data_IF_575233225572
#
_entry.id   IF_575233225572
#
_cell.length_a   1.000
_cell.length_b   1.000
_cell.length_c   1.000
_cell.angle_alpha   90.00
_cell.angle_beta   90.00
_cell.angle_gamma   90.00
#
_symmetry.space_group_name_H-M   'P 1'
#
loop_
_entity.id
_entity.type
_entity.pdbx_description
1 polymer ?
#
# COMPACT_ATOMS: atom_id res chain seq x y z
N UNK A 1 10.44 17.10 15.31
CA UNK A 1 11.91 18.06 14.79
C UNK A 1 11.89 17.36 13.88
N UNK A 2 11.48 18.77 12.87
CA UNK A 2 11.74 18.13 11.25
C UNK A 2 13.27 18.05 10.92
N UNK A 3 13.48 16.94 10.33
CA UNK A 3 15.10 16.75 10.23
C UNK A 3 15.47 17.79 9.21
N UNK A 4 16.17 18.26 8.97
CA UNK A 4 16.15 19.55 7.90
C UNK A 4 16.90 19.39 6.67
N UNK A 5 17.11 17.42 6.35
CA UNK A 5 17.81 17.68 5.57
C UNK A 5 17.12 16.29 4.52
N UNK A 6 16.12 16.03 4.99
CA UNK A 6 15.06 15.06 4.19
C UNK A 6 14.58 16.10 2.95
N UNK A 7 14.25 15.55 1.85
CA UNK A 7 13.62 15.74 0.53
C UNK A 7 12.39 16.36 0.93
N UNK A 8 12.04 17.83 0.57
CA UNK A 8 10.61 18.42 1.12
C UNK A 8 9.20 17.91 0.27
N UNK A 9 8.36 17.29 0.82
CA UNK A 9 7.38 16.39 -0.15
C UNK A 9 6.55 17.27 -1.06
N UNK A 10 6.78 16.26 -2.06
CA UNK A 10 5.93 17.26 -3.54
C UNK A 10 3.94 17.75 -3.04
N UNK A 11 3.31 16.79 -2.35
CA UNK A 11 2.14 17.00 -2.02
C UNK A 11 1.58 17.92 -0.26
N UNK A 12 0.93 18.79 -0.70
CA UNK A 12 0.33 19.39 0.72
C UNK A 12 0.34 17.62 1.98
N UNK A 13 0.51 17.89 3.44
CA UNK A 13 0.14 16.57 4.05
C UNK A 13 -0.71 16.48 4.21
N UNK A 14 -2.14 17.32 4.43
CA UNK A 14 -3.50 16.91 4.98
C UNK A 14 -3.77 16.63 3.69
N UNK A 15 -3.91 17.65 2.59
CA UNK A 15 -4.45 16.73 1.05
C UNK A 15 -4.41 15.46 1.18
N UNK A 16 -3.11 14.73 1.46
CA UNK A 16 -2.71 13.45 1.32
C UNK A 16 -2.93 12.79 2.33
N UNK A 17 -3.47 12.89 3.79
CA UNK A 17 -3.36 12.26 4.88
C UNK A 17 -4.86 10.87 4.17
N UNK A 18 -6.27 11.29 3.81
CA UNK A 18 -7.13 10.31 3.56
C UNK A 18 -6.68 9.32 2.64
N UNK A 19 -5.73 9.29 2.12
CA UNK A 19 -5.06 8.13 1.45
C UNK A 19 -4.25 7.94 1.87
N UNK A 20 -3.20 8.03 3.28
CA UNK A 20 -2.55 7.28 3.85
C UNK A 20 -3.91 6.78 5.05
N UNK A 21 -4.93 7.35 5.59
CA UNK A 21 -5.73 6.82 6.06
C UNK A 21 -6.38 5.20 5.45
N UNK A 22 -6.50 5.43 4.46
CA UNK A 22 -7.25 4.08 3.44
C UNK A 22 -6.04 2.73 4.10
N UNK A 23 -5.22 3.23 3.32
CA UNK A 23 -4.17 1.87 3.93
C UNK A 23 -3.72 1.35 5.49
N UNK A 24 -3.85 2.70 6.60
CA UNK A 24 -3.58 2.31 7.68
C UNK A 24 -4.87 1.48 8.21
N UNK A 25 -6.21 2.35 7.71
CA UNK A 25 -7.36 1.80 8.13
C UNK A 25 -7.20 0.29 7.61
N UNK A 26 -7.20 0.22 6.74
CA UNK A 26 -6.64 -1.50 6.25
C UNK A 26 -5.87 -2.38 6.87
N UNK A 27 -5.15 -1.99 7.70
CA UNK A 27 -3.75 -2.61 8.73
C UNK A 27 -2.51 -2.26 8.48
N UNK A 28 -2.36 -1.36 7.92
CA UNK A 28 -0.52 -1.00 7.37
C UNK A 28 -0.21 -0.01 8.32
N UNK A 29 0.84 -0.16 8.48
CA UNK A 29 1.89 0.99 9.01
C UNK A 29 2.23 1.32 8.13
N UNK A 30 3.07 2.61 8.17
CA UNK A 30 3.88 3.66 7.14
C UNK A 30 5.17 3.96 7.57
N UNK A 31 5.89 3.64 6.83
CA UNK A 31 7.04 3.53 6.32
C UNK A 31 7.43 4.69 6.10
N UNK A 32 8.00 5.87 7.10
CA UNK A 32 8.82 7.32 6.91
C UNK A 32 9.87 7.60 6.41
N UNK A 33 11.09 6.54 6.71
CA UNK A 33 12.12 6.88 6.96
C UNK A 33 12.94 5.78 5.69
N UNK A 34 13.86 5.49 5.69
CA UNK A 34 15.06 4.66 5.10
C UNK A 34 15.66 3.97 6.02
N UNK A 35 15.64 4.68 7.27
CA UNK A 35 15.92 3.01 8.40
C UNK A 35 15.08 2.48 9.02
N UNK A 36 13.76 2.74 9.30
CA UNK A 36 12.73 1.78 9.17
C UNK A 36 12.01 0.99 7.78
N UNK A 37 12.15 0.98 6.86
CA UNK A 37 12.42 0.27 5.83
C UNK A 37 13.31 -0.54 5.52
N UNK A 38 14.44 -0.16 5.61
CA UNK A 38 15.70 -1.31 6.50
C UNK A 38 15.91 -2.34 7.10
N UNK A 39 15.07 -1.83 8.01
CA UNK A 39 14.83 -2.45 9.94
C UNK A 39 13.94 -3.65 9.62
N UNK A 40 12.83 -3.53 8.68
CA UNK A 40 12.07 -3.84 8.15
C UNK A 40 11.87 -5.03 7.13
N UNK A 41 12.30 -4.37 6.10
CA UNK A 41 12.84 -5.62 5.00
C UNK A 41 14.03 -6.45 5.07
N UNK A 42 14.61 -5.84 6.10
CA UNK A 42 15.92 -7.03 5.89
C UNK A 42 16.01 -8.11 7.00
N UNK A 43 15.02 -8.11 7.61
CA UNK A 43 14.45 -8.79 9.04
C UNK A 43 14.44 -10.66 7.82
N UNK A 44 15.19 -11.11 8.86
CA UNK A 44 15.33 -12.79 8.37
C UNK A 44 14.31 -13.53 8.94
N UNK A 45 13.22 -13.55 9.60
CA UNK A 45 12.33 -14.54 10.36
C UNK A 45 11.77 -15.23 10.06
N UNK A 46 11.29 -15.58 8.61
CA UNK A 46 10.30 -16.41 8.06
C UNK A 46 9.03 -15.64 7.52
N UNK A 47 9.05 -14.50 7.70
CA UNK A 47 7.84 -13.93 7.39
C UNK A 47 7.65 -13.87 6.14
N UNK A 48 6.14 -13.04 5.32
CA UNK A 48 5.76 -12.86 4.65
C UNK A 48 5.70 -10.86 4.92
N UNK A 49 6.40 -10.27 4.01
CA UNK A 49 6.13 -8.49 3.96
C UNK A 49 5.39 -8.37 2.59
N UNK A 50 4.26 -7.77 3.13
CA UNK A 50 3.43 -6.54 1.81
C UNK A 50 3.76 -5.49 2.13
N UNK A 51 4.60 -5.24 1.47
CA UNK A 51 4.92 -3.24 1.25
C UNK A 51 3.55 -2.46 -0.41
N UNK A 52 2.98 -1.58 -0.46
CA UNK A 52 2.51 -0.89 -0.97
C UNK A 52 3.42 0.63 -1.38
N UNK A 53 3.80 0.68 -2.20
CA UNK A 53 3.92 2.01 -2.77
C UNK A 53 2.66 2.74 -2.98
N UNK A 54 2.40 3.40 -2.42
CA UNK A 54 1.07 4.37 -2.71
C UNK A 54 1.35 5.15 -3.52
N UNK A 55 0.23 6.10 -3.80
CA UNK A 55 0.36 7.61 -4.82
C UNK A 55 -0.73 8.17 -4.63
N UNK A 56 -0.61 9.26 -4.99
CA UNK A 56 -2.07 10.71 -5.06
C UNK A 56 -2.49 10.02 -6.33
N UNK A 57 -1.92 8.74 -7.24
CA UNK A 57 -2.69 8.77 -9.07
C UNK A 57 -3.74 8.15 -8.52
N UNK A 58 -4.76 8.66 -9.78
CA UNK A 58 -6.15 7.60 -9.84
C UNK A 58 -6.20 6.06 -10.10
N UNK A 59 -5.25 5.95 -10.45
CA UNK A 59 -5.01 4.27 -10.75
C UNK A 59 -4.57 3.61 -8.99
N UNK A 60 -3.87 4.64 -7.77
CA UNK A 60 -3.69 3.82 -6.52
C UNK A 60 -5.32 4.16 -5.97
N UNK A 61 -5.84 5.40 -5.99
CA UNK A 61 -7.20 5.25 -5.55
C UNK A 61 -8.44 4.27 -5.90
N UNK A 62 -8.27 3.68 -7.09
CA UNK A 62 -9.40 3.21 -8.07
C UNK A 62 -9.01 1.95 -7.97
N UNK A 63 -8.16 1.81 -7.94
CA UNK A 63 -7.29 -0.15 -8.16
C UNK A 63 -6.43 -0.28 -6.72
N UNK A 64 -5.44 -0.07 -6.98
CA UNK A 64 -4.44 -0.28 -5.89
C UNK A 64 -5.09 -0.46 -4.39
N UNK A 65 -5.19 0.78 -3.81
CA UNK A 65 -5.56 0.76 -2.43
C UNK A 65 -7.11 -0.33 -1.87
N UNK A 66 -8.04 -0.04 -3.01
CA UNK A 66 -9.02 -0.69 -2.53
C UNK A 66 -9.08 -2.34 -3.35
N UNK A 67 -8.07 -2.66 -4.29
CA UNK A 67 -7.53 -4.05 -4.47
C UNK A 67 -6.68 -5.10 -3.51
N UNK A 68 -5.59 -3.89 -2.75
CA UNK A 68 -5.03 -4.74 -1.46
C UNK A 68 -6.03 -4.86 -0.65
N UNK A 69 -6.52 -4.10 0.07
CA UNK A 69 -7.85 -4.11 1.08
C UNK A 69 -8.99 -5.29 0.97
N UNK A 70 -9.40 -5.43 -0.12
CA UNK A 70 -10.44 -6.63 -0.55
C UNK A 70 -9.00 -8.03 -0.36
N UNK A 71 -8.00 -8.04 -1.18
CA UNK A 71 -7.06 -9.39 -1.07
C UNK A 71 -7.25 -9.76 0.22
N UNK A 72 -6.49 -8.43 1.48
CA UNK A 72 -6.21 -8.69 2.90
C UNK A 72 -7.72 -9.20 3.71
N UNK A 73 -9.06 -9.36 2.72
CA UNK A 73 -9.74 -10.12 3.58
C UNK A 73 -9.74 -11.50 3.31
N UNK A 74 -8.95 -12.41 2.52
CA UNK A 74 -8.58 -13.69 2.40
C UNK A 74 -8.58 -14.51 4.16
N UNK A 75 -8.30 -15.74 3.88
CA UNK A 75 -8.05 -16.29 4.81
C UNK A 75 -6.24 -16.73 5.06
N UNK A 76 -5.69 -16.52 4.06
CA UNK A 76 -4.24 -16.31 3.96
C UNK A 76 -3.71 -15.02 3.64
N UNK A 77 -3.19 -14.40 4.82
CA UNK A 77 -2.39 -13.04 4.21
C UNK A 77 -1.11 -12.87 4.74
N UNK A 78 -0.25 -12.03 4.58
CA UNK A 78 0.95 -11.58 4.63
C UNK A 78 1.13 -11.18 6.33
N UNK A 79 2.34 -11.47 7.02
CA UNK A 79 2.50 -11.35 7.58
C UNK A 79 2.66 -10.23 8.97
N UNK A 80 2.81 -9.10 7.76
CA UNK A 80 3.68 -7.55 8.06
C UNK A 80 2.79 -7.20 6.75
N UNK A 81 2.28 -5.89 6.87
CA UNK A 81 1.87 -4.76 6.09
C UNK A 81 2.44 -3.79 6.17
N UNK A 82 3.03 -3.18 5.16
CA UNK A 82 4.05 -1.74 5.46
C UNK A 82 3.24 -1.18 4.22
N UNK A 83 3.57 0.49 4.07
CA UNK A 83 3.48 1.12 3.13
C UNK A 83 4.18 2.43 3.20
N UNK A 84 4.81 3.02 1.73
CA UNK A 84 5.47 4.18 1.47
C UNK A 84 4.78 5.10 0.71
N UNK A 85 5.10 6.35 0.48
CA UNK A 85 3.90 7.24 -0.17
C UNK A 85 4.52 7.82 -1.16
N UNK A 86 5.14 7.84 -2.35
CA UNK A 86 5.51 8.39 -3.53
C UNK A 86 5.12 9.50 -3.69
N UNK A 87 6.15 10.32 -3.85
CA UNK A 87 6.21 12.18 -3.51
C UNK A 87 6.07 12.57 -2.66
N UNK A 88 6.26 11.73 -1.18
CA UNK A 88 6.46 12.30 -0.14
C UNK A 88 7.20 12.33 0.62
N UNK A 89 7.45 11.10 1.32
CA UNK A 89 8.74 9.86 2.20
C UNK A 89 9.56 9.69 0.91
N UNK A 90 10.10 10.56 0.68
CA UNK A 90 11.11 10.36 -1.22
C UNK A 90 12.65 9.24 -0.52
N UNK A 91 13.10 9.23 0.48
CA UNK A 91 14.04 8.17 0.92
C UNK A 91 13.47 7.03 1.46
N UNK A 92 12.35 7.37 1.58
CA UNK A 92 11.75 5.54 2.34
C UNK A 92 11.52 5.17 0.89
N UNK A 93 10.77 5.60 0.10
CA UNK A 93 10.01 5.13 -1.02
C UNK A 93 11.17 4.80 -1.97
N UNK A 94 12.63 5.41 -2.11
CA UNK A 94 14.13 5.31 -2.60
C UNK A 94 14.23 4.13 -2.67
N UNK A 95 14.22 3.92 -1.20
CA UNK A 95 14.76 2.86 -0.03
C UNK A 95 13.96 1.42 -0.54
N UNK A 96 12.92 1.29 -0.46
CA UNK A 96 12.27 0.14 -1.02
C UNK A 96 12.19 0.08 -2.58
N UNK A 97 12.59 0.78 -3.04
CA UNK A 97 12.38 0.54 -4.66
C UNK A 97 14.10 -0.17 -5.07
N UNK A 98 15.41 0.13 -3.99
CA UNK A 98 16.31 -0.45 -4.26
C UNK A 98 16.76 -1.34 -4.44
N UNK A 99 15.58 -2.15 -3.42
CA UNK A 99 15.18 -3.37 -2.95
C UNK A 99 14.36 -4.24 -4.46
N UNK A 100 14.30 -3.51 -5.22
CA UNK A 100 13.00 -4.01 -6.46
C UNK A 100 13.91 -3.57 -7.89
N UNK A 101 15.04 -4.50 -8.11
CA UNK A 101 16.03 -4.74 -9.04
C UNK A 101 15.98 -4.52 -10.37
N UNK A 102 14.57 -5.62 -10.32
CA UNK A 102 14.29 -5.85 -12.29
C UNK A 102 13.23 -5.47 -12.81
N UNK A 103 12.88 -4.40 -11.80
CA UNK A 103 11.68 -3.24 -12.73
C UNK A 103 12.02 -1.61 -12.62
N UNK A 104 11.55 -1.05 -13.26
CA UNK A 104 11.26 0.42 -13.36
C UNK A 104 10.78 0.86 -12.19
N UNK A 105 10.87 1.93 -11.38
CA UNK A 105 10.45 2.74 -10.76
C UNK A 105 9.29 2.92 -11.30
N UNK A 106 8.21 2.97 -10.56
CA UNK A 106 7.11 3.05 -10.83
C UNK A 106 6.53 3.54 -9.49
N UNK A 107 4.68 4.23 -9.40
CA UNK A 107 3.67 4.10 -8.46
C UNK A 107 2.52 4.22 -9.15
N UNK A 108 1.20 3.47 -8.31
CA UNK A 108 1.22 2.72 -7.36
C UNK A 108 2.08 1.08 -8.00
N UNK A 109 2.42 0.55 -7.19
CA UNK A 109 2.50 -0.68 -7.54
C UNK A 109 2.88 -1.92 -6.05
N UNK A 110 2.93 -2.59 -5.74
CA UNK A 110 2.71 -3.94 -4.60
C UNK A 110 3.52 -4.55 -4.50
N UNK A 111 4.77 -5.03 -3.76
CA UNK A 111 5.35 -6.13 -3.28
C UNK A 111 5.54 -6.97 -2.43
N UNK A 112 5.45 -8.47 -2.55
CA UNK A 112 5.99 -8.95 -1.39
C UNK A 112 7.18 -9.35 -1.37
N UNK A 113 7.55 -9.51 -0.03
CA UNK A 113 8.56 -9.92 0.41
C UNK A 113 9.04 -10.89 1.23
N UNK A 114 10.08 -11.77 1.34
CA UNK A 114 10.09 -12.93 2.54
C UNK A 114 12.01 -13.08 2.83
N UNK A 115 12.49 -12.72 3.99
CA UNK A 115 13.84 -12.75 3.77
C UNK A 115 14.67 -12.00 3.42
N UNK A 116 14.25 -11.01 3.23
CA UNK A 116 15.05 -9.82 2.13
C UNK A 116 14.72 -9.89 1.20
N UNK A 117 14.52 -11.11 0.56
CA UNK A 117 14.23 -11.45 -0.98
C UNK A 117 12.82 -11.12 -1.55
N UNK A 118 12.58 -10.27 -2.84
CA UNK A 118 11.33 -10.18 -3.15
C UNK A 118 10.85 -11.42 -3.76
N UNK A 119 9.48 -11.50 -4.04
CA UNK A 119 9.12 -12.78 -4.18
C UNK A 119 7.69 -12.74 -5.34
N UNK A 120 7.21 -11.49 -5.21
CA UNK A 120 6.26 -11.17 -5.87
C UNK A 120 6.40 -9.86 -6.13
N UNK A 121 6.19 -9.02 -7.67
CA UNK A 121 5.85 -7.72 -7.68
C UNK A 121 4.54 -7.37 -8.55
N UNK A 122 3.95 -6.61 -8.22
CA UNK A 122 2.82 -5.85 -9.10
C UNK A 122 3.11 -4.71 -9.74
N UNK A 123 3.36 -4.51 -10.60
CA UNK A 123 3.81 -3.36 -11.04
C UNK A 123 2.61 -2.29 -11.64
N UNK A 124 2.73 -0.99 -11.95
CA UNK A 124 1.78 0.28 -12.54
C UNK A 124 1.06 -0.29 -13.53
N UNK A 125 1.90 -0.93 -14.48
CA UNK A 125 1.21 -1.53 -15.82
C UNK A 125 0.17 -2.45 -15.70
N UNK A 126 0.20 -3.07 -14.68
CA UNK A 126 -1.23 -4.34 -14.33
C UNK A 126 -1.70 -3.57 -13.08
N UNK A 127 -1.58 -2.53 -12.59
CA UNK A 127 -2.83 -2.12 -11.89
C UNK A 127 -3.69 -1.13 -12.54
N UNK A 128 -2.63 -0.15 -13.40
CA UNK A 128 -3.51 0.58 -14.13
C UNK A 128 -5.08 0.49 -15.29
N UNK A 129 -4.89 -0.60 -15.71
CA UNK A 129 -5.74 -1.11 -16.69
C UNK A 129 -6.84 -2.23 -15.88
N UNK A 130 -6.82 -2.43 -14.86
CA UNK A 130 -7.72 -3.04 -14.07
C UNK A 130 -8.75 -2.79 -12.77
N UNK A 131 -9.36 -3.47 -12.54
CA UNK A 131 -10.46 -2.88 -12.08
C UNK A 131 -9.87 -3.51 -10.52
N UNK A 132 -10.29 -2.94 -8.96
CA UNK A 132 -9.92 -3.17 -8.18
C UNK A 132 -10.03 -4.71 -7.56
N UNK A 133 -10.92 -5.55 -8.30
CA UNK A 133 -11.31 -6.48 -7.90
C UNK A 133 -10.49 -7.75 -8.60
N UNK A 134 -10.55 -7.30 -9.99
CA UNK A 134 -9.37 -8.06 -10.60
C UNK A 134 -7.42 -8.16 -9.71
N UNK A 135 -7.51 -7.08 -9.13
CA UNK A 135 -5.92 -6.87 -8.39
C UNK A 135 -6.10 -7.12 -7.10
N UNK A 136 -7.51 -7.78 -6.37
CA UNK A 136 -7.76 -8.52 -5.20
C UNK A 136 -7.34 -9.53 -5.49
N UNK A 137 -8.22 -10.25 -6.64
CA UNK A 137 -7.80 -12.17 -7.14
C UNK A 137 -6.59 -12.27 -7.43
N UNK A 138 -6.39 -11.78 -8.00
CA UNK A 138 -4.48 -11.94 -8.20
C UNK A 138 -3.64 -12.05 -7.06
N UNK A 139 -3.69 -11.09 -6.13
CA UNK A 139 -2.93 -10.72 -4.92
C UNK A 139 -3.54 -12.08 -3.60
N UNK A 140 -4.74 -12.81 -3.78
CA UNK A 140 -4.99 -13.72 -3.13
C UNK A 140 -4.28 -15.12 -3.49
N UNK A 141 -4.29 -15.28 -4.65
CA UNK A 141 -3.52 -16.77 -5.04
C UNK A 141 -2.55 -16.32 -5.01
N UNK A 142 -1.37 -15.08 -4.97
CA UNK A 142 -0.30 -14.75 -4.13
C UNK A 142 -0.31 -15.08 -2.98
N UNK A 143 -1.02 -15.20 -2.28
CA UNK A 143 -1.18 -15.00 -0.92
C UNK A 143 -1.36 -16.62 -0.54
N UNK A 144 -2.20 -17.24 -0.98
CA UNK A 144 -2.63 -18.44 -0.74
C UNK A 144 -1.29 -19.56 -1.20
N UNK A 145 -0.26 -19.36 -2.44
CA UNK A 145 1.01 -19.68 -2.44
C UNK A 145 1.73 -19.28 -1.59
N UNK A 146 1.95 -18.01 -0.90
CA UNK A 146 3.50 -17.57 -0.14
C UNK A 146 3.79 -17.26 1.56
N UNK A 147 2.11 -16.88 1.83
CA UNK A 147 1.33 -16.82 3.07
C UNK A 147 1.44 -17.68 4.09
N UNK A 148 1.30 -17.52 5.18
CA UNK A 148 0.44 -18.80 6.56
C UNK A 148 -0.16 -17.90 7.52
N UNK A 149 0.09 -16.39 7.19
CA UNK A 149 -0.75 -15.39 8.85
C UNK A 149 -2.51 -15.85 8.08
N UNK A 150 -2.92 -15.85 9.18
CA UNK A 150 -4.79 -15.99 9.43
C UNK A 150 -5.32 -14.53 9.43
N UNK A 151 -5.65 -14.67 8.25
CA UNK A 151 -6.43 -13.08 8.20
C UNK A 151 -7.83 -12.96 8.35
N UNK A 152 -8.60 -11.81 8.86
CA UNK A 152 -8.44 -11.02 7.47
C UNK A 152 -7.56 -10.17 8.47
N UNK A 153 -6.66 -8.76 7.77
CA UNK A 153 -6.26 -7.92 8.49
C UNK A 153 -6.78 -7.06 9.51
N UNK A 154 -7.89 -6.47 8.84
CA UNK A 154 -9.38 -5.91 9.58
C UNK A 154 -10.59 -6.46 9.46
N UNK A 155 -11.25 -6.52 10.62
CA UNK A 155 -13.46 -7.15 10.20
C UNK A 155 -13.61 -6.46 9.12
N UNK A 156 -13.99 -7.09 8.43
CA UNK A 156 -15.20 -7.16 7.31
C UNK A 156 -16.20 -5.71 7.42
N UNK A 157 -16.40 -5.57 8.94
CA UNK A 157 -17.44 -4.45 9.37
C UNK A 157 -16.79 -3.53 9.08
N UNK A 158 -15.49 -2.99 9.47
CA UNK A 158 -14.18 -2.09 9.34
C UNK A 158 -14.04 -1.82 7.99
N UNK A 159 -13.51 -2.60 7.09
CA UNK A 159 -13.61 -2.22 5.93
C UNK A 159 -14.40 -1.81 4.95
N UNK A 160 -15.37 -2.15 5.20
CA UNK A 160 -17.24 -1.70 4.78
C UNK A 160 -17.29 -0.06 5.06
N UNK A 161 -16.70 0.53 6.35
CA UNK A 161 -17.23 1.44 7.13
C UNK A 161 -16.02 2.26 6.33
N UNK A 162 -14.77 2.25 6.06
CA UNK A 162 -13.66 2.77 5.03
C UNK A 162 -13.64 3.18 3.57
N UNK A 163 -14.47 1.72 3.47
CA UNK A 163 -14.98 1.83 1.70
C UNK A 163 -16.39 2.72 1.39
N UNK A 164 -17.15 2.73 2.38
CA UNK A 164 -18.06 3.42 2.13
C UNK A 164 -17.67 4.74 2.18
N UNK A 165 -17.07 5.69 3.24
CA UNK A 165 -16.66 6.61 3.42
C UNK A 165 -16.34 7.49 2.47
N UNK A 166 -15.18 6.40 1.31
CA UNK A 166 -14.81 7.49 0.31
C UNK A 166 -16.00 7.59 -1.12
N UNK A 167 -16.93 6.40 -0.17
CA UNK A 167 -17.96 6.79 -1.89
C UNK A 167 -18.92 7.96 -1.45
N UNK A 168 -18.91 7.94 0.26
CA UNK A 168 -20.05 9.25 0.77
C UNK A 168 -18.94 10.70 0.41
N UNK A 169 -17.96 11.21 0.73
CA UNK A 169 -16.89 12.02 0.47
C UNK A 169 -16.92 12.41 -0.80
N UNK A 170 -17.92 11.84 -2.44
CA UNK A 170 -18.15 12.27 -2.96
C UNK A 170 -18.86 12.59 -4.08
N UNK A 171 -20.39 13.22 -2.97
CA UNK A 171 -21.48 13.71 -3.41
C UNK A 171 -22.08 15.14 -2.26
N UNK A 172 -22.16 15.88 -2.32
CA UNK A 172 -23.39 16.53 -2.11
C UNK A 172 -22.78 18.25 -2.96
N UNK A 173 -22.58 18.57 -4.08
CA UNK A 173 -23.11 20.22 -4.73
C UNK A 173 -23.79 20.68 -3.73
N UNK A 174 -23.98 21.31 -2.54
CA UNK A 174 -24.56 22.40 -1.96
C UNK A 174 -24.69 23.77 -3.34
N UNK A 175 -25.76 23.39 -3.99
CA UNK A 175 -25.70 24.40 -4.62
C UNK A 175 -27.05 25.13 -3.33
N UNK A 176 -26.31 26.46 -2.97
CA UNK A 176 -27.12 27.19 -2.35
C UNK A 176 -27.57 28.46 -3.39
N UNK A 177 -28.40 28.35 -3.66
CA UNK A 177 -29.25 29.10 -4.53
C UNK A 177 -28.79 30.43 -4.25
#
# INVERSE_FOLDING_TARGET
MFNITSPKPTYDQNAVQPMRDELIAAGFEELLTPDEVEKVLKVNDDKTILVVINSVCGSAAGSARPGVSYALQNNLIPDKLYTVFAGQEKEAVDKVRSMITEYPPSSPCIALFKNGNLLYFMQRTDIKERPAKQIANELVEIFNEYCSAKGPSVSPENLNKIMYAKQCGSKIPLFKG
#
